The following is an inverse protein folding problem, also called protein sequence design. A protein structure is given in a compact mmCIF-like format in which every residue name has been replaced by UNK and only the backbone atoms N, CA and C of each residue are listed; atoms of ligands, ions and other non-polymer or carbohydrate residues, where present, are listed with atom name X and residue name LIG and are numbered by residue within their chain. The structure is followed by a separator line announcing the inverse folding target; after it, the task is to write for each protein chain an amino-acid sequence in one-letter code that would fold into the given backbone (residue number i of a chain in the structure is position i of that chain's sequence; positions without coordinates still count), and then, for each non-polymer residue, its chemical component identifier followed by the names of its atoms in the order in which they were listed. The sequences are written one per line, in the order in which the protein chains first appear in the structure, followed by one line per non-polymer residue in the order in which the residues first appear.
data_IF_278524746651
#
_entry.id   IF_278524746651
#
_cell.length_a   1.000
_cell.length_b   1.000
_cell.length_c   1.000
_cell.angle_alpha   90.00
_cell.angle_beta   90.00
_cell.angle_gamma   90.00
#
_symmetry.space_group_name_H-M   'P 1'
#
loop_
_entity.id
_entity.type
_entity.pdbx_description
1 polymer ?
#
# COMPACT_ATOMS: atom_id res chain seq x y z
N UNK A 1 2.73 19.19 67.82
CA UNK A 1 3.30 17.78 66.86
C UNK A 1 2.83 17.93 65.71
N UNK A 2 3.29 18.46 64.89
CA UNK A 2 3.18 18.49 62.90
C UNK A 2 3.48 17.06 62.57
N UNK A 3 2.66 16.19 61.95
CA UNK A 3 2.51 15.24 61.05
C UNK A 3 2.38 15.57 59.24
N UNK A 4 3.19 15.97 58.70
CA UNK A 4 3.63 16.09 57.42
C UNK A 4 3.24 14.60 56.46
N UNK A 5 2.02 14.71 55.98
CA UNK A 5 1.96 13.63 54.86
C UNK A 5 2.51 14.01 53.35
N UNK A 6 2.85 13.23 53.18
CA UNK A 6 4.09 13.21 51.91
C UNK A 6 2.95 12.42 50.50
N UNK A 7 2.65 13.39 49.60
CA UNK A 7 2.37 12.77 48.75
C UNK A 7 2.65 11.33 47.92
N UNK A 8 2.10 10.62 47.78
CA UNK A 8 3.05 9.12 47.13
C UNK A 8 2.66 9.25 45.68
N UNK A 9 3.47 9.64 44.96
CA UNK A 9 3.54 9.70 43.60
C UNK A 9 3.75 8.27 42.95
N UNK A 10 1.87 8.19 42.13
CA UNK A 10 2.20 6.76 41.26
C UNK A 10 2.74 6.55 39.85
N UNK A 11 4.25 5.82 40.38
CA UNK A 11 4.48 5.92 38.37
C UNK A 11 4.09 4.62 38.04
N UNK A 12 3.18 5.31 36.80
CA UNK A 12 2.57 4.28 35.92
C UNK A 12 3.82 3.65 34.85
N UNK A 13 4.71 2.95 35.52
CA UNK A 13 5.67 2.00 34.68
C UNK A 13 4.48 1.71 32.87
N UNK A 14 4.91 2.78 32.05
CA UNK A 14 4.41 1.75 30.87
C UNK A 14 5.46 0.87 30.28
N UNK A 15 4.77 -0.34 30.47
CA UNK A 15 5.31 -1.77 29.96
C UNK A 15 5.75 -1.48 28.26
N UNK A 16 6.50 -1.04 27.54
CA UNK A 16 7.41 -1.13 26.53
C UNK A 16 7.27 -3.01 26.90
N UNK A 17 6.04 -3.22 26.05
CA UNK A 17 6.59 -5.10 25.26
C UNK A 17 7.27 -4.54 24.37
N UNK A 18 8.22 -5.23 24.76
CA UNK A 18 9.27 -5.27 23.14
C UNK A 18 8.55 -6.08 22.92
N UNK A 19 8.39 -6.84 21.36
CA UNK A 19 7.68 -7.82 20.71
C UNK A 19 9.21 -7.97 20.48
N UNK A 20 9.59 -9.90 20.77
CA UNK A 20 10.65 -10.50 20.62
C UNK A 20 10.22 -10.80 18.95
N UNK A 21 11.50 -10.92 18.46
CA UNK A 21 11.07 -11.52 16.86
C UNK A 21 10.98 -12.82 16.82
N UNK A 22 10.27 -13.21 16.73
CA UNK A 22 9.53 -14.37 16.78
C UNK A 22 10.70 -15.41 15.37
N UNK A 23 11.69 -15.99 15.72
CA UNK A 23 12.49 -16.76 15.50
C UNK A 23 12.21 -18.24 15.32
N UNK A 24 11.59 -18.79 14.13
CA UNK A 24 11.33 -20.05 13.95
C UNK A 24 12.67 -21.13 13.86
N UNK A 25 13.03 -21.89 14.03
CA UNK A 25 14.29 -22.45 13.74
C UNK A 25 14.04 -23.34 12.58
N UNK A 26 15.04 -22.46 11.29
CA UNK A 26 15.35 -23.36 10.54
C UNK A 26 14.95 -25.09 10.27
N UNK A 27 14.42 -25.19 8.84
CA UNK A 27 13.90 -26.89 8.54
C UNK A 27 15.96 -27.05 7.91
N UNK A 28 15.97 -28.56 8.08
CA UNK A 28 17.21 -29.03 7.79
C UNK A 28 18.27 -28.68 6.18
N UNK A 29 16.70 -27.64 5.20
CA UNK A 29 17.17 -27.29 3.82
C UNK A 29 17.12 -25.98 4.23
N UNK A 30 17.37 -25.44 5.59
CA UNK A 30 17.86 -24.19 6.07
C UNK A 30 16.25 -23.12 5.75
N UNK A 31 14.98 -23.69 5.40
CA UNK A 31 14.19 -22.67 5.31
C UNK A 31 13.29 -22.24 6.47
N UNK A 32 12.97 -20.83 7.04
CA UNK A 32 12.51 -20.39 7.48
C UNK A 32 10.68 -20.09 7.36
N UNK A 33 9.94 -20.78 8.42
CA UNK A 33 7.99 -20.46 7.81
C UNK A 33 7.97 -18.71 8.15
N UNK A 34 7.46 -18.33 7.10
CA UNK A 34 7.28 -16.63 7.34
C UNK A 34 5.80 -16.39 7.94
N UNK A 35 4.83 -17.99 8.63
CA UNK A 35 3.81 -17.86 9.12
C UNK A 35 4.03 -18.30 10.25
N UNK A 36 3.21 -18.17 11.85
CA UNK A 36 3.35 -18.63 12.89
C UNK A 36 1.90 -20.46 12.66
N UNK A 37 1.34 -19.76 12.07
CA UNK A 37 -0.08 -20.62 11.60
C UNK A 37 -0.95 -20.62 13.05
N UNK A 38 -0.97 -19.52 13.52
CA UNK A 38 -1.78 -18.99 14.56
C UNK A 38 -2.37 -17.34 14.12
N UNK A 39 -1.46 -16.61 13.71
CA UNK A 39 -1.80 -15.12 13.38
C UNK A 39 -0.84 -14.54 12.22
N UNK A 40 -1.01 -13.56 12.02
CA UNK A 40 -0.43 -12.67 10.94
C UNK A 40 0.99 -11.93 11.57
N UNK A 41 1.17 -11.83 12.83
CA UNK A 41 3.01 -11.55 13.15
C UNK A 41 3.79 -11.71 12.16
N UNK A 42 4.67 -11.11 12.01
CA UNK A 42 6.19 -10.71 11.14
C UNK A 42 5.34 -10.03 10.23
N UNK A 43 4.13 -9.57 9.98
CA UNK A 43 3.40 -9.04 8.42
C UNK A 43 2.86 -8.15 9.04
N UNK A 44 2.89 -7.07 7.84
CA UNK A 44 1.61 -5.78 8.25
C UNK A 44 1.15 -5.49 7.01
N UNK A 45 -0.22 -5.32 7.49
CA UNK A 45 -1.42 -4.93 6.74
C UNK A 45 -0.89 -3.38 6.34
N UNK A 46 -0.47 -3.51 4.71
CA UNK A 46 0.03 -2.15 3.94
C UNK A 46 -1.39 -0.94 3.62
N UNK A 47 -2.65 -1.74 3.42
CA UNK A 47 -3.88 -1.18 2.77
C UNK A 47 -4.92 -1.31 2.82
N UNK A 48 -5.24 -2.54 3.80
CA UNK A 48 -6.83 -3.51 3.48
C UNK A 48 -7.38 -3.77 4.60
N UNK A 49 -8.68 -3.83 4.52
CA UNK A 49 -9.38 -4.18 5.59
C UNK A 49 -8.39 -4.93 6.66
N UNK A 50 -8.70 -5.39 7.89
CA UNK A 50 -8.69 -5.44 9.49
C UNK A 50 -8.93 -7.04 9.11
N UNK A 51 -9.90 -7.44 8.29
CA UNK A 51 -10.51 -8.91 8.26
C UNK A 51 -10.23 -9.18 6.75
N UNK A 52 -9.69 -8.63 5.53
CA UNK A 52 -9.01 -8.97 4.44
C UNK A 52 -8.20 -10.72 4.73
N UNK A 53 -7.08 -10.27 5.73
CA UNK A 53 -6.83 -10.86 5.94
C UNK A 53 -6.62 -11.88 6.96
N UNK A 54 -6.14 -13.31 7.10
CA UNK A 54 -6.98 -14.28 8.18
C UNK A 54 -5.78 -15.56 8.21
N UNK A 55 -6.11 -16.40 9.28
CA UNK A 55 -5.46 -17.26 9.26
C UNK A 55 -6.43 -18.73 9.49
N UNK A 56 -7.06 -18.94 8.52
CA UNK A 56 -7.51 -20.46 8.45
C UNK A 56 -7.24 -21.81 8.15
N UNK A 57 -7.33 -22.40 9.27
CA UNK A 57 -6.98 -24.02 9.57
C UNK A 57 -5.43 -23.70 9.10
N UNK A 58 -4.41 -22.86 9.62
CA UNK A 58 -3.01 -22.83 9.13
C UNK A 58 -2.70 -22.36 7.79
N UNK A 59 -3.49 -21.74 6.99
CA UNK A 59 -3.86 -21.65 5.62
C UNK A 59 -3.51 -19.94 5.93
N UNK A 60 -3.00 -18.93 5.02
CA UNK A 60 -3.46 -17.71 4.96
C UNK A 60 -4.56 -17.53 4.12
N UNK A 61 -5.54 -17.13 4.58
CA UNK A 61 -6.83 -16.38 3.68
C UNK A 61 -6.67 -15.32 3.09
N UNK A 62 -6.76 -14.75 2.07
CA UNK A 62 -7.11 -13.32 1.86
C UNK A 62 -8.67 -13.62 0.86
N UNK A 63 -9.44 -12.43 1.49
CA UNK A 63 -10.54 -12.33 0.71
C UNK A 63 -10.79 -11.88 -0.94
N UNK A 64 -9.83 -10.85 -1.31
CA UNK A 64 -9.82 -10.26 -2.54
C UNK A 64 -10.48 -8.87 -1.85
N UNK A 65 -10.66 -8.58 -1.65
CA UNK A 65 -11.65 -7.28 -0.95
C UNK A 65 -11.27 -6.33 0.26
N UNK A 66 -10.38 -4.99 0.33
CA UNK A 66 -10.21 -4.73 -0.93
C UNK A 66 -8.79 -4.83 -1.29
N UNK A 67 -8.94 -4.14 -2.66
CA UNK A 67 -7.70 -4.42 -3.45
C UNK A 67 -6.06 -3.93 -2.63
N UNK A 68 -5.44 -4.61 -2.43
CA UNK A 68 -4.23 -3.82 -1.83
C UNK A 68 -3.23 -5.13 -1.37
N UNK A 69 -2.08 -4.83 -0.59
CA UNK A 69 -1.19 -5.79 0.04
C UNK A 69 -1.00 -5.93 1.73
N UNK A 70 -1.01 -6.99 2.13
CA UNK A 70 0.15 -7.04 3.56
C UNK A 70 1.35 -7.52 2.85
N UNK A 71 2.14 -6.59 3.44
CA UNK A 71 3.94 -7.03 3.53
C UNK A 71 4.75 -7.43 4.54
N UNK A 72 5.96 -8.08 4.62
CA UNK A 72 7.14 -8.51 5.68
C UNK A 72 6.97 -7.18 6.31
N UNK A 73 7.18 -7.69 7.62
CA UNK A 73 8.29 -6.59 8.97
C UNK A 73 9.64 -5.58 8.04
N UNK A 74 10.43 -6.64 7.33
CA UNK A 74 11.76 -6.80 7.45
C UNK A 74 11.66 -6.74 5.53
N UNK A 75 12.56 -6.09 5.70
CA UNK A 75 13.54 -6.13 4.25
C UNK A 75 14.36 -7.24 3.83
N UNK A 76 14.33 -7.83 3.09
CA UNK A 76 14.87 -8.94 2.11
C UNK A 76 15.85 -8.67 0.94
N UNK A 77 17.07 -9.25 0.47
CA UNK A 77 17.81 -9.09 -0.28
C UNK A 77 17.88 -10.20 -1.25
N UNK A 78 18.89 -11.31 -0.67
CA UNK A 78 18.82 -12.35 -1.07
C UNK A 78 18.20 -13.11 -0.43
N UNK A 79 17.81 -14.34 -1.31
CA UNK A 79 16.60 -14.99 -0.84
C UNK A 79 16.38 -16.16 -1.44
N UNK A 80 15.70 -17.46 -1.22
CA UNK A 80 14.79 -18.36 -1.78
C UNK A 80 13.42 -18.48 -1.19
N UNK A 81 12.54 -17.79 -1.78
CA UNK A 81 10.72 -17.96 -0.94
C UNK A 81 9.92 -19.16 -1.83
N UNK A 82 9.53 -19.82 -0.83
CA UNK A 82 8.86 -20.98 -1.50
C UNK A 82 7.22 -20.68 -0.99
N UNK A 83 5.90 -20.90 -1.76
CA UNK A 83 4.54 -20.92 -1.53
C UNK A 83 4.23 -21.74 -2.06
N UNK A 84 2.79 -22.23 -1.62
CA UNK A 84 1.53 -22.72 -2.17
C UNK A 84 0.89 -21.61 -1.85
N UNK A 85 -0.49 -21.67 -3.65
CA UNK A 85 -1.34 -21.11 -3.46
C UNK A 85 -2.17 -21.73 -4.02
N UNK A 86 -3.62 -20.83 -3.74
CA UNK A 86 -4.69 -21.16 -4.91
C UNK A 86 -5.86 -20.46 -4.71
N UNK A 87 -6.47 -19.83 -6.15
CA UNK A 87 -7.49 -19.29 -6.23
C UNK A 87 -8.62 -20.04 -5.88
N UNK A 88 -10.18 -19.68 -5.10
CA UNK A 88 -11.07 -20.25 -4.83
C UNK A 88 -12.00 -20.17 -5.76
N UNK A 89 -11.89 -19.19 -6.87
CA UNK A 89 -12.85 -19.19 -7.68
C UNK A 89 -11.88 -18.80 -9.14
N UNK A 90 -13.05 -19.47 -10.33
CA UNK A 90 -12.39 -19.18 -11.22
C UNK A 90 -11.51 -18.03 -11.81
N UNK A 91 -10.82 -17.47 -12.48
CA UNK A 91 -10.38 -16.63 -12.54
C UNK A 91 -9.65 -15.08 -11.54
N UNK A 92 -9.70 -15.46 -10.72
CA UNK A 92 -9.18 -14.85 -9.78
C UNK A 92 -7.83 -14.43 -9.91
N UNK A 93 -8.05 -12.85 -9.23
CA UNK A 93 -6.19 -12.30 -9.79
C UNK A 93 -5.17 -12.09 -8.28
N UNK A 94 -4.17 -12.26 -8.12
CA UNK A 94 -3.51 -11.78 -7.07
C UNK A 94 -2.27 -11.67 -7.47
N UNK A 95 -1.18 -11.77 -6.16
CA UNK A 95 0.70 -11.36 -6.74
C UNK A 95 1.28 -11.73 -5.76
N UNK A 96 2.74 -11.98 -5.68
CA UNK A 96 3.81 -11.76 -4.56
C UNK A 96 4.51 -10.71 -5.27
N UNK A 97 4.54 -9.56 -4.37
CA UNK A 97 5.27 -8.10 -4.73
C UNK A 97 6.92 -8.77 -4.19
N UNK A 98 8.11 -8.66 -4.46
CA UNK A 98 9.07 -8.55 -4.75
C UNK A 98 10.06 -7.50 -4.19
N UNK A 99 10.90 -7.10 -3.46
CA UNK A 99 11.70 -6.43 -3.20
C UNK A 99 10.77 -4.89 -3.39
N UNK A 100 9.70 -4.72 -2.43
CA UNK A 100 8.45 -3.70 -3.00
C UNK A 100 8.48 -2.82 -1.71
N UNK A 101 8.01 -1.38 -2.14
CA UNK A 101 8.28 -0.21 -1.25
C UNK A 101 7.28 -0.28 0.30
N UNK A 102 7.34 0.05 1.16
CA UNK A 102 6.70 0.03 2.76
C UNK A 102 4.76 0.43 2.33
N UNK A 103 4.78 1.24 1.39
CA UNK A 103 3.61 2.01 1.04
C UNK A 103 3.26 1.82 -0.57
N UNK A 104 2.34 1.99 -0.76
CA UNK A 104 1.31 1.82 -1.55
C UNK A 104 2.21 3.33 -2.90
N UNK A 105 2.36 3.15 -4.08
CA UNK A 105 2.65 4.43 -4.72
C UNK A 105 1.04 4.97 -5.27
N UNK A 106 1.68 6.16 -5.70
CA UNK A 106 1.03 7.26 -5.87
C UNK A 106 -0.36 6.97 -7.00
N UNK A 107 -1.64 7.41 -6.48
CA UNK A 107 -2.99 6.65 -7.25
C UNK A 107 -3.02 5.11 -7.15
N UNK A 108 -2.40 4.33 -6.92
CA UNK A 108 -2.62 3.04 -7.03
C UNK A 108 -2.81 2.22 -5.63
N UNK A 109 -3.54 1.18 -5.43
CA UNK A 109 -3.22 0.37 -4.24
C UNK A 109 -2.08 -0.30 -4.38
N UNK A 110 -1.01 -0.68 -5.02
CA UNK A 110 -0.42 -1.54 -4.86
C UNK A 110 1.00 -0.87 -4.46
N UNK A 111 1.98 -1.96 -3.88
CA UNK A 111 3.11 -1.50 -3.77
C UNK A 111 4.13 -1.31 -4.84
N UNK A 112 5.45 -0.89 -4.72
CA UNK A 112 6.22 -0.29 -5.83
C UNK A 112 6.96 -1.70 -5.99
N UNK A 113 7.62 -2.69 -6.85
CA UNK A 113 8.14 -3.70 -6.80
C UNK A 113 8.35 -4.65 -8.19
N UNK A 114 8.40 -6.21 -7.90
CA UNK A 114 8.39 -6.39 -8.64
C UNK A 114 7.44 -7.77 -8.29
N UNK A 115 6.39 -8.07 -9.64
CA UNK A 115 5.50 -8.73 -9.13
C UNK A 115 5.68 -10.06 -9.61
N UNK A 116 5.75 -11.20 -9.08
CA UNK A 116 5.21 -12.84 -9.44
C UNK A 116 4.00 -13.13 -9.73
N UNK A 117 3.36 -13.07 -10.42
CA UNK A 117 1.95 -12.84 -10.72
C UNK A 117 0.95 -14.19 -10.52
N UNK A 118 0.02 -14.32 -9.38
CA UNK A 118 -0.71 -15.15 -9.11
C UNK A 118 -2.14 -15.20 -9.75
N UNK A 119 -2.22 -15.58 -11.06
CA UNK A 119 -3.69 -15.84 -12.05
C UNK A 119 -4.20 -16.90 -12.36
N UNK A 120 -5.40 -16.97 -11.98
CA UNK A 120 -5.93 -18.30 -12.25
C UNK A 120 -6.40 -18.76 -13.86
N UNK A 121 -6.08 -19.86 -14.25
CA UNK A 121 -6.61 -19.87 -15.86
C UNK A 121 -7.41 -19.90 -16.69
N UNK A 122 -8.76 -19.49 -15.54
CA UNK A 122 -10.39 -18.59 -15.76
C UNK A 122 -10.00 -17.44 -16.62
N UNK A 123 -8.84 -16.73 -16.20
CA UNK A 123 -8.53 -15.37 -16.21
C UNK A 123 -8.62 -15.58 -17.98
N UNK A 124 -7.76 -16.62 -18.70
CA UNK A 124 -7.78 -16.71 -20.48
C UNK A 124 -8.89 -16.27 -20.68
N UNK A 125 -10.30 -16.54 -20.24
CA UNK A 125 -11.48 -15.46 -20.97
C UNK A 125 -11.47 -14.09 -21.37
N UNK A 126 -10.06 -13.39 -20.38
CA UNK A 126 -10.04 -12.05 -20.71
C UNK A 126 -8.83 -11.72 -22.37
N UNK A 127 -8.09 -12.67 -22.18
CA UNK A 127 -7.09 -12.85 -23.50
C UNK A 127 -8.44 -13.14 -25.18
N UNK A 128 -7.57 -11.84 -26.05
CA UNK A 128 -8.06 -11.57 -27.30
C UNK A 128 -6.86 -12.32 -27.96
N UNK A 129 -7.34 -13.19 -28.72
CA UNK A 129 -6.47 -13.59 -29.73
C UNK A 129 -5.95 -13.18 -30.69
N UNK A 130 -6.26 -11.76 -31.32
CA UNK A 130 -6.50 -11.05 -31.99
C UNK A 130 -5.83 -9.90 -31.59
N UNK A 131 -5.08 -9.85 -30.61
CA UNK A 131 -4.15 -8.86 -29.97
C UNK A 131 -2.99 -9.42 -29.56
N UNK A 132 -1.80 -8.48 -29.63
CA UNK A 132 -0.84 -8.97 -29.01
C UNK A 132 -0.90 -9.50 -27.17
N UNK A 133 -0.57 -11.02 -27.21
CA UNK A 133 -0.30 -11.26 -25.77
C UNK A 133 0.00 -10.09 -24.61
N UNK A 134 -0.62 -10.22 -23.56
CA UNK A 134 -0.45 -9.16 -22.62
C UNK A 134 -0.16 -9.75 -21.27
N UNK A 135 -0.74 -10.46 -21.02
CA UNK A 135 -0.49 -11.81 -19.44
C UNK A 135 -0.44 -13.14 -19.74
N UNK A 136 -0.43 -14.30 -18.88
CA UNK A 136 -0.46 -15.26 -18.76
C UNK A 136 -0.96 -15.72 -17.47
N UNK A 137 -1.54 -17.07 -17.60
CA UNK A 137 -2.06 -17.68 -16.48
C UNK A 137 -0.47 -18.75 -15.51
N UNK A 138 0.40 -18.92 -15.92
CA UNK A 138 1.38 -19.55 -15.76
C UNK A 138 2.73 -19.26 -15.09
N UNK A 139 2.53 -17.95 -14.42
CA UNK A 139 3.71 -16.95 -14.06
C UNK A 139 4.31 -16.27 -14.58
N UNK A 140 3.66 -14.86 -14.73
CA UNK A 140 4.65 -13.67 -15.18
C UNK A 140 5.37 -13.07 -14.18
N UNK A 141 6.38 -12.43 -14.58
CA UNK A 141 6.96 -12.06 -13.65
C UNK A 141 7.48 -10.45 -14.03
N UNK A 142 6.92 -9.01 -13.76
CA UNK A 142 6.98 -7.68 -14.83
C UNK A 142 7.15 -6.88 -12.94
N UNK A 143 7.94 -5.40 -13.66
CA UNK A 143 7.92 -4.66 -12.81
C UNK A 143 6.64 -3.83 -13.05
N UNK A 144 6.34 -3.00 -11.24
CA UNK A 144 5.10 -2.91 -11.05
C UNK A 144 5.36 -0.93 -10.44
N UNK A 145 4.67 -0.13 -10.99
CA UNK A 145 4.62 1.17 -10.39
C UNK A 145 6.20 2.15 -10.53
N UNK A 146 6.56 1.71 -11.63
CA UNK A 146 8.39 2.32 -11.56
C UNK A 146 9.09 1.71 -11.21
N UNK A 147 8.74 0.91 -10.71
CA UNK A 147 10.05 -0.21 -10.92
C UNK A 147 10.64 -0.57 -12.14
N UNK A 148 11.46 -1.35 -12.15
CA UNK A 148 12.57 -1.46 -13.78
C UNK A 148 12.69 -3.07 -13.65
N UNK A 149 13.12 -3.88 -14.70
CA UNK A 149 13.57 -5.27 -14.91
C UNK A 149 14.20 -5.60 -16.07
N UNK A 150 15.15 -6.39 -16.52
CA UNK A 150 15.38 -6.90 -18.03
C UNK A 150 15.03 -8.56 -17.80
N UNK A 151 13.53 -8.53 -18.43
CA UNK A 151 12.96 -9.63 -18.58
C UNK A 151 13.49 -10.94 -19.12
N UNK A 152 13.43 -12.00 -18.53
CA UNK A 152 13.88 -13.68 -19.25
C UNK A 152 13.19 -13.45 -20.56
N UNK A 153 13.42 -14.11 -21.36
CA UNK A 153 12.81 -15.28 -22.42
C UNK A 153 11.63 -14.60 -23.55
N UNK A 154 10.61 -14.98 -23.54
CA UNK A 154 9.49 -14.46 -24.60
C UNK A 154 8.55 -13.45 -23.44
N UNK A 155 8.61 -12.29 -24.04
CA UNK A 155 8.20 -11.07 -22.99
C UNK A 155 7.38 -9.95 -23.69
N UNK A 156 6.41 -9.07 -23.09
CA UNK A 156 5.96 -7.90 -23.63
C UNK A 156 6.26 -6.66 -22.98
N UNK A 157 7.05 -5.47 -23.86
CA UNK A 157 7.54 -4.73 -22.32
C UNK A 157 8.51 -5.16 -21.35
N UNK A 158 8.35 -4.80 -20.25
CA UNK A 158 9.39 -5.84 -19.24
C UNK A 158 8.52 -6.51 -18.45
N UNK A 159 7.57 -7.33 -18.24
CA UNK A 159 6.71 -8.32 -18.28
C UNK A 159 7.15 -10.16 -18.73
N UNK A 160 8.18 -10.77 -18.57
CA UNK A 160 8.25 -11.83 -18.61
C UNK A 160 7.68 -12.92 -18.69
N UNK A 161 7.17 -13.16 -19.89
CA UNK A 161 5.89 -14.80 -19.75
C UNK A 161 6.84 -16.16 -19.42
N UNK A 162 5.92 -16.86 -19.18
CA UNK A 162 6.71 -18.06 -18.69
C UNK A 162 7.38 -19.26 -19.93
N UNK A 163 8.16 -19.80 -19.63
CA UNK A 163 8.51 -20.52 -21.13
C UNK A 163 8.02 -21.89 -21.23
N UNK A 164 6.60 -22.43 -20.13
CA UNK A 164 6.00 -23.57 -19.92
C UNK A 164 4.50 -23.81 -19.08
N UNK A 165 3.84 -23.80 -19.59
CA UNK A 165 2.46 -23.80 -19.19
C UNK A 165 2.40 -25.01 -17.82
N UNK A 166 2.61 -24.52 -16.69
CA UNK A 166 2.62 -25.51 -15.24
C UNK A 166 1.91 -25.22 -14.24
N UNK A 167 0.87 -23.86 -14.22
CA UNK A 167 0.31 -24.03 -13.67
C UNK A 167 -0.79 -24.48 -13.07
N UNK A 168 -1.89 -24.90 -12.13
CA UNK A 168 -3.17 -25.57 -12.22
C UNK A 168 -4.22 -24.77 -11.65
N UNK A 169 -5.58 -24.92 -12.41
CA UNK A 169 -6.95 -24.50 -12.49
C UNK A 169 -7.15 -24.29 -10.74
N UNK A 170 -7.90 -23.01 -10.40
CA UNK A 170 -8.79 -23.53 -9.28
C UNK A 170 -9.72 -24.65 -9.08
N UNK A 171 -9.70 -25.34 -7.55
CA UNK A 171 -8.90 -25.06 -6.29
C UNK A 171 -7.79 -25.64 -6.17
N UNK A 172 -7.27 -26.12 -7.33
CA UNK A 172 -5.64 -26.91 -6.94
C UNK A 172 -4.77 -26.13 -6.60
N UNK A 173 -4.24 -26.41 -6.22
CA UNK A 173 -2.98 -25.77 -4.97
C UNK A 173 -1.70 -25.73 -6.70
N UNK A 174 -0.98 -24.44 -6.45
CA UNK A 174 0.28 -24.43 -6.86
C UNK A 174 1.31 -24.00 -6.17
N UNK A 175 2.41 -25.02 -6.66
CA UNK A 175 3.69 -24.13 -5.84
C UNK A 175 4.79 -23.43 -6.54
N UNK A 176 5.10 -22.27 -5.94
CA UNK A 176 5.98 -21.02 -6.21
C UNK A 176 7.56 -21.44 -5.56
N UNK A 177 8.51 -21.26 -6.44
CA UNK A 177 10.11 -20.81 -5.56
C UNK A 177 10.15 -20.00 -6.40
N UNK A 178 10.40 -19.02 -5.62
CA UNK A 178 11.19 -17.59 -5.90
C UNK A 178 12.16 -17.53 -5.60
N UNK A 179 13.38 -17.16 -6.23
CA UNK A 179 14.93 -17.07 -6.08
C UNK A 179 15.24 -15.57 -6.51
N UNK A 180 15.16 -14.87 -5.36
CA UNK A 180 16.35 -13.44 -5.54
C UNK A 180 17.42 -13.07 -5.08
N UNK A 181 18.28 -12.79 -6.21
CA UNK A 181 19.72 -12.66 -5.55
C UNK A 181 20.45 -12.07 -7.07
N UNK A 182 21.21 -10.91 -6.19
CA UNK A 182 21.91 -9.57 -6.68
C UNK A 182 21.02 -9.15 -7.52
N UNK A 183 19.67 -8.62 -7.84
CA UNK A 183 18.84 -8.17 -8.44
C UNK A 183 18.40 -8.87 -9.69
N UNK A 184 18.78 -10.42 -9.45
CA UNK A 184 18.12 -11.33 -10.55
C UNK A 184 16.88 -12.50 -9.36
N UNK A 185 15.95 -11.72 -10.61
CA UNK A 185 14.88 -12.91 -9.92
C UNK A 185 14.51 -13.95 -10.60
N UNK A 186 14.12 -15.05 -10.46
CA UNK A 186 13.37 -16.56 -11.07
C UNK A 186 11.90 -17.24 -10.61
N UNK A 187 11.75 -17.79 -11.47
CA UNK A 187 10.38 -17.76 -10.48
C UNK A 187 10.63 -19.32 -11.14
N UNK A 188 10.33 -20.49 -10.31
CA UNK A 188 9.92 -21.64 -10.71
C UNK A 188 8.31 -22.15 -10.56
N UNK A 189 7.93 -22.45 -11.15
CA UNK A 189 6.35 -23.12 -11.31
C UNK A 189 6.43 -24.40 -10.94
N UNK A 190 5.50 -25.07 -10.01
CA UNK A 190 5.74 -26.45 -9.95
C UNK A 190 6.72 -27.29 -10.24
N UNK A 191 7.81 -26.85 -9.65
CA UNK A 191 8.93 -27.71 -10.36
C UNK A 191 9.87 -27.38 -10.97
N UNK A 192 10.11 -26.13 -11.97
CA UNK A 192 10.66 -26.12 -13.16
C UNK A 192 10.55 -24.41 -13.34
N UNK A 193 11.84 -23.68 -13.36
CA UNK A 193 11.77 -22.55 -13.67
C UNK A 193 11.35 -21.93 -14.92
N UNK A 194 10.48 -20.71 -14.96
CA UNK A 194 9.59 -20.72 -16.53
C UNK A 194 10.09 -19.42 -16.87
N UNK A 195 10.38 -18.80 -15.50
CA UNK A 195 10.24 -17.10 -15.96
C UNK A 195 10.91 -16.43 -14.91
N UNK A 196 11.59 -15.05 -15.17
CA UNK A 196 12.00 -14.19 -14.98
C UNK A 196 12.67 -12.43 -15.18
N UNK A 197 13.62 -11.60 -14.70
CA UNK A 197 14.57 -11.13 -15.16
C UNK A 197 15.87 -10.79 -13.82
N UNK A 198 16.60 -9.63 -14.86
CA UNK A 198 17.98 -9.37 -14.21
C UNK A 198 17.51 -7.77 -14.27
N UNK A 199 18.70 -7.35 -13.63
CA UNK A 199 18.63 -5.62 -12.97
C UNK A 199 17.35 -5.42 -12.83
N UNK A 200 16.87 -5.83 -11.71
CA UNK A 200 15.58 -5.70 -11.35
C UNK A 200 16.15 -4.65 -9.83
N UNK A 201 15.19 -3.22 -10.33
CA UNK A 201 15.01 -2.00 -9.21
C UNK A 201 13.96 -1.81 -8.40
N UNK A 202 13.68 -2.79 -7.35
CA UNK A 202 15.23 -2.35 -5.95
C UNK A 202 15.54 -4.30 -6.35
N UNK A 203 16.91 -4.25 -5.19
CA UNK A 203 17.21 -5.49 -5.02
C UNK A 203 17.25 -6.16 -3.83
N UNK A 204 16.87 -4.77 -2.93
CA UNK A 204 16.44 -5.16 -1.17
C UNK A 204 15.32 -4.65 -1.56
N UNK A 205 13.85 -5.24 -0.22
CA UNK A 205 13.11 -4.60 -0.41
C UNK A 205 11.81 -5.92 0.12
N UNK A 206 11.04 -5.02 0.63
CA UNK A 206 9.43 -6.01 1.29
C UNK A 206 9.17 -6.92 0.24
N UNK A 207 8.67 -8.24 0.95
CA UNK A 207 8.29 -9.36 0.19
C UNK A 207 6.65 -9.11 0.67
N UNK A 208 5.86 -9.14 -0.49
CA UNK A 208 3.90 -8.90 -0.08
C UNK A 208 3.49 -9.88 -0.79
N UNK A 209 2.00 -10.31 0.09
CA UNK A 209 1.15 -10.91 -0.71
C UNK A 209 -0.26 -9.96 -1.26
N UNK A 210 -0.55 -9.89 -2.63
CA UNK A 210 -2.03 -9.00 -2.95
C UNK A 210 -2.88 -9.55 -2.69
N UNK A 211 -3.85 -8.59 -2.52
CA UNK A 211 -5.56 -8.84 -2.02
C UNK A 211 -6.21 -8.11 -3.88
N UNK A 212 -6.56 -8.80 -4.48
CA UNK A 212 -7.29 -8.56 -6.03
C UNK A 212 -8.55 -9.16 -6.55
N UNK A 213 -9.39 -8.79 -5.78
CA UNK A 213 -10.84 -8.71 -6.89
C UNK A 213 -11.36 -10.65 -6.24
N UNK A 214 -10.24 -11.44 -5.86
CA UNK A 214 -10.91 -13.01 -5.88
C UNK A 214 -10.32 -13.48 -4.44
N UNK A 215 -11.10 -14.31 -3.63
CA UNK A 215 -10.36 -14.72 -2.56
C UNK A 215 -9.39 -15.93 -2.89
N UNK A 216 -7.96 -15.86 -2.53
CA UNK A 216 -7.21 -16.42 -2.54
C UNK A 216 -6.23 -17.03 -1.22
N UNK A 217 -5.55 -17.99 -1.09
CA UNK A 217 -5.23 -18.48 -0.04
C UNK A 217 -3.61 -19.33 -0.46
N UNK A 218 -3.02 -19.03 0.55
CA UNK A 218 -1.35 -19.16 0.68
C UNK A 218 -1.14 -20.26 1.78
N UNK A 219 -0.55 -21.33 1.44
CA UNK A 219 0.25 -22.20 2.85
C UNK A 219 1.72 -22.39 2.33
N UNK A 220 2.42 -23.05 3.15
CA UNK A 220 4.14 -23.20 3.44
C UNK A 220 4.92 -22.43 2.78
N UNK A 221 4.36 -21.27 3.02
CA UNK A 221 4.92 -19.67 3.04
C UNK A 221 6.43 -20.13 3.85
N UNK A 222 7.44 -20.22 3.40
CA UNK A 222 8.95 -20.33 4.04
C UNK A 222 10.02 -19.40 3.33
N UNK A 223 10.91 -19.02 3.90
CA UNK A 223 12.33 -18.57 3.03
C UNK A 223 13.38 -18.82 3.72
N UNK A 224 14.57 -19.12 2.89
CA UNK A 224 15.65 -19.20 3.37
C UNK A 224 16.77 -18.18 2.36
N UNK A 225 17.14 -17.24 4.13
CA UNK A 225 17.70 -15.99 3.39
C UNK A 225 19.60 -16.45 3.16
N UNK A 226 20.26 -15.97 1.72
CA UNK A 226 21.17 -16.46 1.19
C UNK A 226 22.00 -15.56 1.36
N UNK A 227 23.63 -15.28 1.26
CA UNK A 227 24.33 -14.32 1.49
C UNK A 227 24.07 -12.93 0.85
N UNK A 228 24.39 -12.46 2.09
CA UNK A 228 23.92 -10.73 1.02
C UNK A 228 25.49 -10.45 0.34
N UNK A 229 24.75 -9.42 -0.61
CA UNK A 229 25.86 -8.71 -1.14
C UNK A 229 26.08 -7.70 -1.21
N UNK A 230 25.23 -6.54 0.05
CA UNK A 230 25.67 -5.61 0.25
C UNK A 230 24.92 -4.51 -0.36
N UNK A 231 23.37 -4.90 -0.64
CA UNK A 231 22.60 -3.41 -1.26
C UNK A 231 22.70 -2.04 -0.73
N UNK A 232 22.94 -1.69 -1.88
CA UNK A 232 22.97 0.28 -1.58
C UNK A 232 22.10 0.88 -1.55
N UNK A 233 21.98 1.68 -0.64
CA UNK A 233 20.81 2.55 -0.26
C UNK A 233 20.23 3.16 -2.13
N UNK A 234 20.35 3.29 -2.48
CA UNK A 234 19.62 3.70 -3.81
C UNK A 234 19.39 2.47 -4.52
N UNK A 235 19.90 1.35 -3.99
CA UNK A 235 19.48 -0.33 -4.61
C UNK A 235 17.87 -0.74 -3.94
N UNK A 236 17.88 -0.15 -2.83
CA UNK A 236 17.22 -0.42 -1.70
C UNK A 236 15.83 -0.02 -1.69
N UNK A 237 14.39 -0.42 -1.43
CA UNK A 237 13.39 -0.07 -1.25
C UNK A 237 13.98 0.58 0.15
N UNK A 238 12.55 2.02 0.51
CA UNK A 238 12.87 3.03 1.30
C UNK A 238 12.09 2.29 2.16
N UNK A 239 13.18 2.53 3.63
CA UNK A 239 12.82 1.79 5.26
C UNK A 239 11.12 2.50 5.71
N UNK A 240 11.06 1.10 5.97
CA UNK A 240 9.42 1.99 6.53
C UNK A 240 9.29 2.63 7.32
N UNK A 241 8.54 4.10 7.91
CA UNK A 241 8.69 4.50 8.44
C UNK A 241 7.95 4.95 9.81
N UNK A 242 7.19 3.79 10.19
CA UNK A 242 6.11 3.44 11.15
C UNK A 242 4.51 4.36 10.29
N UNK A 243 4.44 4.07 9.29
CA UNK A 243 2.74 4.70 8.26
C UNK A 243 2.01 3.80 8.98
N UNK A 244 0.82 4.60 9.30
CA UNK A 244 -0.74 4.14 9.84
C UNK A 244 -1.62 4.24 8.31
N UNK A 245 -2.14 3.27 7.96
CA UNK A 245 -2.96 3.27 6.93
C UNK A 245 -4.48 3.74 7.58
N UNK A 246 -5.17 4.66 7.14
CA UNK A 246 -6.42 5.53 7.48
C UNK A 246 -7.75 4.53 6.77
N UNK A 247 -7.75 4.31 5.53
CA UNK A 247 -8.82 4.08 4.90
C UNK A 247 -9.07 2.57 4.91
N UNK A 248 -10.17 1.75 5.38
CA UNK A 248 -9.88 0.35 5.08
C UNK A 248 -10.16 -0.24 3.62
N UNK A 249 -10.96 0.62 3.06
CA UNK A 249 -11.51 0.47 1.85
C UNK A 249 -12.57 -0.15 1.28
N UNK A 250 -13.31 -0.52 2.62
CA UNK A 250 -15.16 -1.07 2.46
C UNK A 250 -15.58 -0.12 3.27
N UNK A 251 -15.09 0.89 4.66
CA UNK A 251 -16.44 1.60 4.70
C UNK A 251 -15.48 2.74 5.63
N UNK A 252 -15.98 3.62 5.99
CA UNK A 252 -15.90 4.66 6.67
C UNK A 252 -15.45 4.49 8.37
N UNK A 253 -14.89 3.06 8.32
CA UNK A 253 -14.73 3.20 9.92
C UNK A 253 -13.35 3.86 10.55
N UNK A 254 -13.27 4.14 11.17
CA UNK A 254 -11.93 5.16 11.53
C UNK A 254 -11.86 7.02 11.14
N UNK A 255 -13.20 6.73 10.54
CA UNK A 255 -13.73 7.99 10.24
C UNK A 255 -14.84 8.71 11.00
N UNK A 256 -15.09 10.08 11.01
CA UNK A 256 -16.05 11.18 10.94
C UNK A 256 -16.84 11.63 10.26
N UNK A 257 -18.25 11.07 9.08
CA UNK A 257 -18.54 11.90 8.73
C UNK A 257 -19.34 12.94 9.37
N UNK A 258 -19.70 14.07 8.69
CA UNK A 258 -21.05 15.42 9.54
C UNK A 258 -22.32 14.69 9.31
N UNK A 259 -23.26 14.67 9.92
CA UNK A 259 -24.09 14.40 10.00
C UNK A 259 -25.19 15.74 8.49
N UNK A 260 -25.81 15.08 7.67
CA UNK A 260 -26.17 15.15 6.13
C UNK A 260 -24.58 15.32 5.37
N UNK A 261 -23.44 14.71 5.38
CA UNK A 261 -22.77 14.46 4.32
C UNK A 261 -22.61 13.11 3.85
N UNK A 262 -23.34 12.29 4.65
CA UNK A 262 -23.03 10.35 4.28
C UNK A 262 -23.38 10.48 3.07
N UNK A 263 -24.17 10.96 2.41
CA UNK A 263 -24.50 10.73 0.91
C UNK A 263 -23.39 10.55 -0.01
N UNK A 264 -22.72 11.92 0.18
CA UNK A 264 -21.48 12.23 -0.49
C UNK A 264 -20.52 11.59 -0.69
N UNK A 265 -19.88 10.66 0.60
CA UNK A 265 -18.35 10.14 0.64
C UNK A 265 -19.00 9.00 0.67
N UNK A 266 -18.71 7.83 -0.60
CA UNK A 266 -18.52 7.00 -1.19
C UNK A 266 -17.46 5.92 -0.97
N UNK A 267 -17.37 5.19 -0.05
CA UNK A 267 -16.11 3.64 0.11
C UNK A 267 -16.48 3.01 -1.41
N UNK A 268 -15.53 2.86 -2.08
CA UNK A 268 -15.32 1.87 -3.20
C UNK A 268 -14.18 1.24 -3.39
N UNK A 269 -13.73 0.37 -2.73
CA UNK A 269 -12.67 -0.82 -2.38
C UNK A 269 -11.51 0.42 -2.10
N UNK A 270 -10.50 0.43 -2.85
CA UNK A 270 -9.32 0.79 -2.28
C UNK A 270 -9.56 2.38 -2.41
N UNK A 271 -10.14 2.93 -3.13
CA UNK A 271 -10.50 4.33 -2.82
C UNK A 271 -11.89 4.85 -2.39
N UNK A 272 -11.81 6.16 -2.01
CA UNK A 272 -12.93 6.77 -1.54
C UNK A 272 -13.17 7.62 -2.31
N UNK A 273 -14.38 8.03 -2.61
CA UNK A 273 -15.30 9.02 -3.89
C UNK A 273 -15.75 10.05 -2.92
N UNK A 274 -15.60 11.43 -3.29
CA UNK A 274 -16.22 12.82 -2.92
C UNK A 274 -17.22 13.01 -4.50
N UNK A 275 -18.78 12.47 -4.10
CA UNK A 275 -19.40 12.87 -5.11
C UNK A 275 -19.91 14.15 -5.11
N UNK A 276 -20.54 15.21 -6.22
CA UNK A 276 -21.53 16.20 -5.96
C UNK A 276 -22.73 15.92 -5.10
N UNK A 277 -23.27 14.70 -5.19
CA UNK A 277 -24.31 14.30 -4.72
C UNK A 277 -25.10 15.47 -3.50
N UNK A 278 -26.35 15.64 -3.64
CA UNK A 278 -26.97 16.34 -2.41
C UNK A 278 -26.98 15.81 -0.86
N UNK A 279 -27.10 16.99 0.06
CA UNK A 279 -26.28 17.11 1.15
C UNK A 279 -25.49 18.05 1.61
N UNK A 280 -25.01 18.10 3.09
CA UNK A 280 -24.41 19.46 3.05
C UNK A 280 -23.27 19.69 2.90
N UNK A 281 -22.79 20.23 1.71
CA UNK A 281 -21.33 20.49 1.48
C UNK A 281 -20.64 21.43 2.48
N UNK A 282 -19.03 21.35 2.30
CA UNK A 282 -18.58 22.11 3.06
C UNK A 282 -17.93 21.58 4.32
N UNK A 283 -18.43 20.08 4.56
CA UNK A 283 -17.79 19.88 6.22
C UNK A 283 -16.60 18.73 5.81
N UNK A 284 -15.39 18.68 6.44
CA UNK A 284 -14.79 17.38 6.11
C UNK A 284 -14.70 16.69 6.59
N UNK A 285 -14.22 15.35 5.87
CA UNK A 285 -14.57 14.01 6.49
C UNK A 285 -13.14 13.90 7.00
N UNK A 286 -12.98 13.58 8.61
CA UNK A 286 -12.01 13.81 9.48
C UNK A 286 -11.92 11.97 9.87
N UNK A 287 -10.70 11.83 10.09
CA UNK A 287 -10.04 10.40 10.75
C UNK A 287 -10.24 10.66 12.19
N UNK A 288 -10.24 9.09 13.10
CA UNK A 288 -10.05 9.61 14.39
C UNK A 288 -8.65 9.79 14.49
N UNK A 289 -7.71 9.35 13.87
CA UNK A 289 -6.19 9.62 14.18
C UNK A 289 -6.16 10.60 14.00
N UNK A 290 -5.19 11.14 15.00
CA UNK A 290 -4.60 12.53 15.56
C UNK A 290 -3.41 12.82 15.66
N UNK A 291 -2.66 13.43 14.50
CA UNK A 291 -1.05 14.41 14.12
C UNK A 291 -0.89 15.85 14.99
N UNK A 292 0.38 15.70 15.63
CA UNK A 292 0.64 16.27 16.47
C UNK A 292 1.88 16.99 15.28
N UNK A 293 3.15 16.99 15.62
CA UNK A 293 4.61 16.54 14.79
C UNK A 293 3.96 15.39 13.61
N UNK A 294 4.73 15.17 12.81
CA UNK A 294 4.44 14.24 11.89
C UNK A 294 4.01 14.46 10.41
N UNK A 295 3.74 13.55 9.75
CA UNK A 295 3.34 13.72 8.47
C UNK A 295 1.75 12.68 7.81
N UNK A 296 0.93 13.80 7.20
CA UNK A 296 0.04 12.75 7.02
C UNK A 296 0.07 13.04 5.12
N UNK A 297 -0.01 11.57 4.35
CA UNK A 297 -0.19 11.70 2.78
C UNK A 297 -1.95 11.11 2.38
N UNK A 298 -2.14 11.76 1.62
CA UNK A 298 -3.20 11.40 1.07
C UNK A 298 -3.02 11.77 -0.68
N UNK A 299 -3.45 10.61 -1.33
CA UNK A 299 -3.87 11.07 -3.24
C UNK A 299 -5.02 11.17 -3.49
N UNK A 300 -4.99 12.09 -4.25
CA UNK A 300 -6.64 12.70 -5.36
C UNK A 300 -6.15 12.91 -6.76
N UNK A 301 -7.36 12.45 -7.11
CA UNK A 301 -7.92 12.55 -8.21
C UNK A 301 -8.94 13.69 -9.01
N UNK A 302 -8.74 14.90 -9.53
CA UNK A 302 -9.94 15.52 -9.65
C UNK A 302 -10.37 15.19 -11.62
N UNK A 303 -11.60 14.97 -11.38
CA UNK A 303 -12.10 15.03 -12.90
C UNK A 303 -11.56 15.82 -13.76
N UNK A 304 -11.52 15.09 -14.83
CA UNK A 304 -10.99 15.89 -16.40
C UNK A 304 -11.63 17.26 -16.29
N UNK A 305 -13.05 17.71 -15.91
CA UNK A 305 -13.98 18.92 -16.05
C UNK A 305 -13.58 19.89 -15.20
N UNK A 306 -12.76 19.34 -13.66
CA UNK A 306 -12.84 20.60 -12.61
C UNK A 306 -12.56 21.79 -12.99
N UNK A 307 -13.12 22.37 -12.76
CA UNK A 307 -12.71 24.10 -12.48
C UNK A 307 -12.08 24.64 -11.00
N UNK A 308 -10.55 24.53 -11.90
CA UNK A 308 -9.34 25.21 -10.51
C UNK A 308 -9.57 26.95 -10.41
N UNK A 309 -10.46 27.42 -10.78
CA UNK A 309 -10.53 28.53 -10.58
C UNK A 309 -11.07 28.71 -9.20
N UNK A 310 -11.83 28.14 -8.60
CA UNK A 310 -12.55 27.65 -7.55
C UNK A 310 -12.15 26.70 -6.53
N UNK A 311 -12.00 26.50 -5.35
CA UNK A 311 -11.82 25.81 -4.19
C UNK A 311 -12.38 23.99 -4.88
N UNK A 312 -11.69 23.47 -4.70
CA UNK A 312 -11.99 22.19 -5.31
C UNK A 312 -11.90 21.11 -4.21
N UNK A 313 -10.67 20.89 -3.40
CA UNK A 313 -10.75 20.10 -1.89
C UNK A 313 -9.66 20.53 -1.45
N UNK A 314 -9.50 20.23 0.07
CA UNK A 314 -8.50 20.58 0.74
C UNK A 314 -8.12 19.72 1.79
N UNK A 315 -7.33 19.86 2.47
CA UNK A 315 -6.34 18.62 3.25
C UNK A 315 -6.64 19.56 4.52
N UNK A 316 -6.69 19.04 5.48
CA UNK A 316 -7.31 19.82 6.92
C UNK A 316 -6.64 18.80 7.61
N UNK A 317 -5.72 20.00 9.12
CA UNK A 317 -4.87 18.87 9.77
C UNK A 317 -5.37 19.68 11.28
N UNK A 318 -5.01 19.21 12.71
CA UNK A 318 -4.98 19.03 13.90
C UNK A 318 -6.44 19.89 14.41
N UNK A 319 -7.22 19.05 13.41
CA UNK A 319 -8.36 19.44 13.37
C UNK A 319 -9.49 20.47 13.11
N UNK A 320 -8.73 21.69 12.39
CA UNK A 320 -8.95 22.96 11.90
C UNK A 320 -10.27 22.33 10.54
N UNK A 321 -10.83 22.93 10.56
CA UNK A 321 -12.07 23.48 9.70
C UNK A 321 -11.37 23.94 8.26
N UNK A 322 -10.60 24.96 8.31
CA UNK A 322 -10.03 25.11 7.02
C UNK A 322 -8.31 24.53 6.67
N UNK A 323 -8.69 24.10 5.60
CA UNK A 323 -7.39 23.48 4.99
C UNK A 323 -6.28 23.91 5.38
N UNK A 324 -5.21 23.28 5.26
CA UNK A 324 -4.12 23.75 5.61
C UNK A 324 -3.34 23.85 4.09
N UNK A 325 -3.82 23.14 3.36
CA UNK A 325 -3.36 23.12 2.04
C UNK A 325 -4.99 22.92 1.49
N UNK A 326 -5.30 23.61 0.21
CA UNK A 326 -6.15 23.71 -0.80
C UNK A 326 -5.71 23.02 -2.02
N UNK A 327 -6.44 22.56 -2.92
CA UNK A 327 -6.49 22.38 -4.16
C UNK A 327 -7.58 23.52 -5.30
N UNK A 328 -7.27 24.01 -6.24
CA UNK A 328 -7.85 24.95 -6.98
C UNK A 328 -7.34 26.47 -6.63
N UNK A 329 -8.38 27.18 -6.56
CA UNK A 329 -8.09 28.42 -6.14
C UNK A 329 -9.13 29.30 -5.09
N UNK A 330 -8.22 29.97 -3.93
CA UNK A 330 -8.63 30.11 -3.17
C UNK A 330 -8.14 30.68 -2.22
N UNK A 331 -8.20 31.27 -0.39
CA UNK A 331 -7.64 31.74 0.75
C UNK A 331 -7.34 29.86 1.28
N UNK A 332 -6.00 29.70 1.42
CA UNK A 332 -5.17 28.70 2.61
C UNK A 332 -4.27 28.80 2.95
N UNK A 333 -3.04 28.50 3.90
CA UNK A 333 -1.61 28.69 3.95
C UNK A 333 -0.99 27.77 3.12
N UNK A 334 -1.36 27.08 1.88
CA UNK A 334 -0.81 26.78 1.41
C UNK A 334 -1.93 26.38 -0.16
N UNK A 335 -1.49 26.61 -1.40
CA UNK A 335 -2.26 26.60 -2.37
C UNK A 335 -1.43 26.07 -3.84
N UNK A 336 -2.19 24.70 -4.25
CA UNK A 336 -1.54 24.34 -5.53
C UNK A 336 -2.94 24.17 -6.32
N UNK A 337 -2.85 26.13 -7.13
CA UNK A 337 -3.40 25.87 -7.98
C UNK A 337 -3.56 25.49 -9.85
N UNK A 338 -4.35 26.12 -10.71
CA UNK A 338 -4.21 25.86 -12.10
C UNK A 338 -2.73 25.41 -12.73
N UNK A 339 -1.91 26.28 -12.04
CA UNK A 339 -0.68 26.00 -12.93
C UNK A 339 0.16 24.72 -11.94
N UNK A 340 -0.18 24.70 -11.03
CA UNK A 340 0.62 23.17 -10.37
C UNK A 340 -0.41 22.03 -10.51
N UNK A 341 -1.83 21.79 -11.11
CA UNK A 341 -2.84 20.93 -10.87
C UNK A 341 -3.18 20.76 -12.11
N UNK A 342 -3.42 19.60 -12.71
CA UNK A 342 -3.64 19.17 -13.83
C UNK A 342 -4.81 17.81 -13.89
N UNK A 343 -6.18 18.55 -14.01
CA UNK A 343 -7.64 17.24 -13.34
C UNK A 343 -7.55 16.05 -14.46
N UNK A 344 -8.00 15.14 -13.82
CA UNK A 344 -7.86 13.60 -14.56
C UNK A 344 -6.68 13.04 -14.32
N UNK A 345 -5.45 13.80 -13.78
CA UNK A 345 -3.99 13.01 -12.84
C UNK A 345 -3.89 12.87 -11.65
N UNK A 346 -3.71 11.68 -11.27
CA UNK A 346 -3.63 11.58 -9.82
C UNK A 346 -2.27 12.31 -9.53
N UNK A 347 -2.50 12.62 -8.16
CA UNK A 347 -1.35 13.23 -7.14
C UNK A 347 -1.32 12.83 -5.88
N UNK A 348 0.28 12.45 -5.53
CA UNK A 348 -0.22 12.36 -3.99
C UNK A 348 0.68 13.79 -2.90
N UNK A 349 -0.26 13.95 -2.26
CA UNK A 349 -0.09 15.54 -1.06
C UNK A 349 0.80 14.52 -0.29
N UNK A 350 1.62 14.70 0.17
CA UNK A 350 2.57 14.43 1.62
C UNK A 350 2.54 15.75 2.08
N UNK A 351 2.23 16.51 3.53
CA UNK A 351 1.67 17.12 3.96
C UNK A 351 2.87 17.01 5.84
N UNK A 352 4.07 17.28 5.80
CA UNK A 352 4.96 17.16 7.16
C UNK A 352 4.66 18.63 7.93
N UNK A 353 4.44 18.43 9.24
CA UNK A 353 4.36 19.17 10.18
C UNK A 353 5.37 18.96 11.77
N UNK A 354 5.78 19.93 11.39
CA UNK A 354 7.17 20.10 12.39
C UNK A 354 7.36 21.73 13.68
N UNK A 355 6.40 21.54 14.57
CA UNK A 355 5.52 22.73 15.17
C UNK A 355 4.65 23.14 14.85
N UNK A 356 4.53 24.76 14.50
CA UNK A 356 3.83 25.89 13.71
C UNK A 356 4.32 25.08 12.41
N UNK A 357 5.67 24.86 11.75
CA UNK A 357 5.62 24.55 10.61
C UNK A 357 5.31 23.40 9.58
N UNK A 358 4.28 23.89 8.45
CA UNK A 358 3.80 22.95 7.57
C UNK A 358 4.75 22.79 5.69
N UNK A 359 4.69 21.84 5.49
CA UNK A 359 5.63 21.43 4.32
C UNK A 359 4.94 20.83 3.56
N UNK A 360 4.00 20.68 2.36
CA UNK A 360 3.99 20.16 1.91
C UNK A 360 4.37 19.94 0.20
N UNK A 361 4.35 19.00 0.14
CA UNK A 361 5.13 18.01 -0.65
C UNK A 361 3.94 17.37 -1.58
N UNK A 362 3.66 17.97 -3.25
CA UNK A 362 3.03 17.31 -4.11
C UNK A 362 3.77 16.83 -5.38
N UNK A 363 3.20 15.50 -5.73
CA UNK A 363 4.15 14.51 -6.66
C UNK A 363 2.72 14.03 -7.48
N UNK A 364 3.49 13.43 -8.91
CA UNK A 364 2.62 12.55 -9.68
C UNK A 364 3.03 11.34 -9.08
N UNK A 365 1.96 10.38 -10.27
CA UNK A 365 2.55 9.21 -10.39
C UNK A 365 4.41 8.99 -10.03
N UNK A 366 4.62 7.89 -9.88
CA UNK A 366 5.91 7.26 -9.82
C UNK A 366 6.49 8.62 -8.46
N UNK A 367 6.23 9.47 -7.64
CA UNK A 367 6.92 10.51 -7.03
C UNK A 367 7.26 11.54 -8.08
N UNK A 368 7.12 11.71 -9.50
CA UNK A 368 7.42 12.63 -10.40
C UNK A 368 7.03 14.04 -10.10
N UNK A 369 8.16 14.61 -10.63
CA UNK A 369 7.92 16.35 -10.32
C UNK A 369 7.57 16.74 -9.53
N UNK A 370 7.72 16.55 -8.26
CA UNK A 370 8.22 17.20 -6.91
C UNK A 370 7.91 18.78 -6.69
N UNK A 371 6.38 19.23 -6.45
CA UNK A 371 6.18 20.14 -5.82
C UNK A 371 5.75 20.77 -4.65
N UNK A 372 7.15 21.77 -3.93
CA UNK A 372 7.11 22.16 -2.37
C UNK A 372 6.82 23.30 -1.76
N UNK A 373 6.07 23.59 -0.99
CA UNK A 373 5.77 24.73 -0.54
C UNK A 373 5.67 24.58 1.09
N UNK A 374 5.99 25.51 1.67
CA UNK A 374 5.67 25.81 3.11
C UNK A 374 5.25 26.90 3.47
N UNK A 375 4.60 26.76 4.98
CA UNK A 375 3.88 27.78 5.42
C UNK A 375 3.77 27.46 7.03
N UNK A 376 3.44 28.58 8.11
CA UNK A 376 3.29 28.77 9.53
C UNK A 376 1.42 28.18 9.61
N UNK A 377 1.31 27.50 10.37
CA UNK A 377 0.32 26.78 10.58
C UNK A 377 -0.53 28.01 11.92
N UNK A 378 -1.32 28.15 12.22
CA UNK A 378 -1.61 29.03 13.77
C UNK A 378 -2.87 28.08 14.11
N UNK A 379 -2.99 28.22 15.53
CA UNK A 379 -3.69 27.18 16.13
C UNK A 379 -3.28 26.08 16.90
N UNK A 380 -4.47 25.07 16.79
CA UNK A 380 -4.41 23.64 17.46
C UNK A 380 -2.63 23.27 17.40
N UNK A 381 -2.07 22.31 18.25
CA UNK A 381 -0.83 21.72 17.78
C UNK A 381 -1.29 20.62 17.68
N UNK A 382 -2.73 20.12 17.98
CA UNK A 382 -2.44 18.33 17.56
C UNK A 382 -3.91 18.05 17.13
N UNK A 383 -4.16 17.49 16.73
CA UNK A 383 -5.73 16.90 15.81
C UNK A 383 -6.02 16.03 15.04
N UNK A 384 -7.25 16.23 14.58
CA UNK A 384 -7.36 15.03 13.49
C UNK A 384 -7.01 15.35 12.11
N UNK A 385 -6.85 14.78 11.28
CA UNK A 385 -6.39 14.73 9.86
C UNK A 385 -7.56 15.03 8.96
N UNK A 386 -8.28 15.65 7.93
CA UNK A 386 -9.19 14.90 7.19
C UNK A 386 -8.88 15.87 5.97
N UNK A 387 -10.04 15.40 5.29
CA UNK A 387 -10.43 15.96 3.51
C UNK A 387 -11.71 16.97 3.45
N UNK A 388 -11.45 17.82 2.72
CA UNK A 388 -12.52 19.03 2.17
C UNK A 388 -13.50 18.59 1.83
N UNK A 389 -14.68 18.82 1.92
CA UNK A 389 -15.17 18.99 0.34
C UNK A 389 -15.92 20.65 0.20
N UNK A 390 -15.96 20.82 -0.92
CA UNK A 390 -15.92 22.31 -1.54
C UNK A 390 -16.82 22.12 -2.73
N UNK A 391 -17.64 20.65 -2.64
CA UNK A 391 -19.10 20.83 -4.26
C UNK A 391 -18.16 19.81 -5.50
N UNK A 392 -16.96 20.26 -5.54
CA UNK A 392 -16.16 19.08 -6.46
C UNK A 392 -16.02 17.89 -6.54
N UNK A 393 -16.57 16.89 -7.22
CA UNK A 393 -16.34 15.44 -7.04
C UNK A 393 -14.68 14.95 -6.97
N UNK A 394 -14.41 14.45 -5.80
CA UNK A 394 -12.86 13.77 -6.13
C UNK A 394 -12.64 12.47 -5.89
N UNK A 395 -12.00 11.93 -6.07
CA UNK A 395 -11.89 10.41 -5.69
C UNK A 395 -10.03 10.49 -5.15
N UNK A 396 -10.27 10.26 -4.07
CA UNK A 396 -9.24 9.78 -2.80
C UNK A 396 -8.47 8.36 -2.62
N UNK A 397 -6.74 8.13 -2.62
CA UNK A 397 -6.96 6.96 -2.16
C UNK A 397 -5.48 6.85 -0.90
N UNK A 398 -5.09 6.11 -0.52
CA UNK A 398 -3.50 5.96 -0.06
C UNK A 398 -3.97 7.36 1.59
N UNK A 399 -4.35 6.88 1.95
CA UNK A 399 -4.27 7.88 3.62
C UNK A 399 -3.23 7.30 4.47
N UNK A 400 -2.06 7.90 4.88
CA UNK A 400 -0.95 7.37 5.58
C UNK A 400 -0.85 8.54 6.67
N UNK A 401 -1.08 8.25 7.67
CA UNK A 401 -0.34 8.97 8.67
C UNK A 401 0.88 8.37 9.75
N UNK A 402 1.59 9.40 9.76
CA UNK A 402 2.71 8.79 11.08
C UNK A 402 3.12 10.28 12.03
N UNK A 403 3.51 10.01 13.32
CA UNK A 403 3.63 10.94 14.33
C UNK A 403 5.11 10.80 14.62
#
# INVERSE_FOLDING_TARGET
MVLLMKPTSLLCALAFSTALPFSHAADDDGFVPMFNGKDLSGWVNANCAPETWSIKEGVVSCTGVPTGAMRTEKQYENFVMECEWRHLTSGGNSGVFVWGSPISAPGVPFLRGIEVQVLDQGYMKHADPTKPRWFTTHGDVFPIHGATMEPHGEHSGQRSFPSEERSKPSPEWNHYRITGNNGTLTLAVNGKVVSGGDNCFWRKGYLALESEGAPVEFRNVRIKELPSTGAAEADSAPLDQGWKHLYNGLDLRGWKVAAGAEARWKPSNWNLKLEAAGGQEGTPLWSEAEVADGEFIADFQLPKGADLNAPCTGFCVRGQASPAVLIGSGKAPIVFGPDKVKPGKWYRLRLKLDGTKATATLTETQEANPQVMEATLEGAEKGAVGVADFGTPVTFANFFVRG
#
